data_IF_466337193910
#
_entry.id   IF_466337193910
#
_cell.length_a   1.000
_cell.length_b   1.000
_cell.length_c   1.000
_cell.angle_alpha   90.00
_cell.angle_beta   90.00
_cell.angle_gamma   90.00
#
_symmetry.space_group_name_H-M   'P 1'
#
loop_
_entity.id
_entity.type
_entity.pdbx_description
1 polymer ?
#
# COMPACT_ATOMS: atom_id res chain seq x y z
N UNK A 1 7.69 -4.55 7.35
CA UNK A 1 6.91 -5.58 7.39
C UNK A 1 6.79 -5.89 8.99
N UNK A 2 5.12 -6.55 9.39
CA UNK A 2 4.66 -5.84 10.75
C UNK A 2 5.03 -7.38 11.35
N UNK A 3 5.23 -7.24 12.76
CA UNK A 3 4.97 -8.05 13.49
C UNK A 3 3.88 -7.84 14.51
N UNK A 4 3.27 -8.41 14.73
CA UNK A 4 1.76 -8.48 15.91
C UNK A 4 2.16 -9.37 17.06
N UNK A 5 2.54 -8.46 18.02
CA UNK A 5 2.70 -9.18 19.33
C UNK A 5 1.63 -8.65 20.22
N UNK A 6 0.05 -9.25 20.53
CA UNK A 6 -1.02 -8.85 21.33
C UNK A 6 -0.96 -7.17 21.80
N UNK A 7 -0.16 -6.27 21.46
CA UNK A 7 -0.65 -4.84 22.00
C UNK A 7 0.52 -4.18 20.93
N UNK A 8 1.45 -4.64 20.28
CA UNK A 8 2.22 -3.14 19.48
C UNK A 8 2.28 -3.84 18.43
N UNK A 9 2.35 -3.70 17.33
CA UNK A 9 2.92 -3.85 15.38
C UNK A 9 4.66 -3.11 15.63
N UNK A 10 5.42 -3.99 15.10
CA UNK A 10 6.82 -3.77 14.94
C UNK A 10 6.99 -3.37 13.38
N UNK A 11 7.39 -2.18 13.53
CA UNK A 11 7.89 -2.85 11.99
C UNK A 11 9.59 -2.59 11.48
N UNK A 12 9.79 -3.14 10.65
CA UNK A 12 11.58 -3.45 10.84
C UNK A 12 11.90 -3.12 8.82
N UNK A 13 12.59 -1.94 8.46
CA UNK A 13 13.24 -2.08 7.34
C UNK A 13 14.73 -2.57 7.54
N UNK A 14 15.28 -3.23 5.96
CA UNK A 14 16.03 -4.37 5.80
C UNK A 14 16.52 -3.26 5.00
N UNK A 15 18.12 -3.47 4.84
CA UNK A 15 18.64 -3.05 3.18
C UNK A 15 20.26 -4.32 3.39
N UNK A 16 20.20 -5.00 2.10
CA UNK A 16 21.62 -5.99 2.18
C UNK A 16 21.38 -7.16 3.41
N UNK A 17 20.66 -7.65 3.34
CA UNK A 17 20.58 -8.29 4.69
C UNK A 17 20.29 -8.09 6.42
N UNK A 18 20.78 -6.75 6.01
CA UNK A 18 20.77 -5.69 7.48
C UNK A 18 19.74 -5.30 7.71
N UNK A 19 19.23 -5.74 9.06
CA UNK A 19 17.95 -4.72 9.67
C UNK A 19 18.65 -3.03 10.11
N UNK A 20 17.95 -2.23 9.18
CA UNK A 20 18.60 -0.93 9.22
C UNK A 20 17.55 0.06 9.96
N UNK A 21 16.57 -0.14 10.20
CA UNK A 21 15.30 0.41 10.89
C UNK A 21 14.60 -0.38 11.54
N UNK A 22 14.44 -0.30 12.86
CA UNK A 22 13.33 -0.96 13.64
C UNK A 22 12.86 -0.19 14.67
N UNK A 23 11.28 -0.03 14.56
CA UNK A 23 10.54 0.47 15.59
C UNK A 23 9.23 -0.28 15.69
N UNK A 24 8.96 0.52 17.61
CA UNK A 24 7.53 -0.58 17.84
C UNK A 24 6.17 1.22 17.97
N UNK A 25 5.59 0.43 17.46
CA UNK A 25 4.06 1.42 17.59
C UNK A 25 2.60 0.84 17.77
N UNK A 26 2.24 1.60 18.62
CA UNK A 26 1.02 1.61 19.21
C UNK A 26 -0.25 0.87 18.59
N UNK A 27 -0.14 2.04 17.17
CA UNK A 27 -1.12 2.08 16.74
C UNK A 27 -1.99 1.09 15.51
N UNK A 28 -2.95 0.31 15.50
CA UNK A 28 -3.20 -1.03 15.03
C UNK A 28 -3.20 -1.31 13.38
N UNK A 29 -3.28 -0.09 12.75
CA UNK A 29 -3.06 -0.09 11.25
C UNK A 29 -1.63 0.69 11.31
N UNK A 30 -1.33 -0.31 9.71
CA UNK A 30 0.24 0.32 9.52
C UNK A 30 0.38 1.02 8.59
N UNK A 31 -0.71 2.23 8.15
CA UNK A 31 -1.03 3.01 7.32
C UNK A 31 0.00 4.59 7.69
N UNK A 32 -0.43 4.74 9.17
CA UNK A 32 0.41 5.42 9.58
C UNK A 32 2.18 5.26 10.05
N UNK A 33 2.29 4.22 9.64
CA UNK A 33 3.91 3.59 10.36
C UNK A 33 4.96 3.86 9.45
N UNK A 34 4.58 3.95 8.40
CA UNK A 34 5.73 3.40 7.23
C UNK A 34 6.41 5.62 7.60
N UNK A 35 5.83 6.09 7.13
CA UNK A 35 6.49 8.02 7.68
C UNK A 35 6.91 7.89 8.76
N UNK A 36 6.23 7.75 9.77
CA UNK A 36 7.08 7.98 10.60
C UNK A 36 8.43 6.88 11.00
N UNK A 37 8.80 5.55 10.56
CA UNK A 37 9.71 4.71 10.53
C UNK A 37 10.72 5.50 9.48
N UNK A 38 10.19 6.23 8.35
CA UNK A 38 11.05 6.37 7.48
C UNK A 38 11.92 7.82 8.42
N UNK A 39 11.18 8.43 8.49
CA UNK A 39 11.87 9.87 9.51
C UNK A 39 12.48 9.29 10.66
N UNK A 40 12.10 8.94 11.06
CA UNK A 40 13.20 8.01 12.12
C UNK A 40 14.66 7.83 11.89
N UNK A 41 14.19 6.61 10.73
CA UNK A 41 15.82 6.39 9.96
C UNK A 41 16.53 7.28 9.21
N UNK A 42 15.69 8.38 8.33
CA UNK A 42 16.28 9.27 8.04
C UNK A 42 17.27 10.15 9.36
N UNK A 43 16.77 10.61 10.33
CA UNK A 43 17.27 11.31 11.54
C UNK A 43 18.99 10.41 12.36
N UNK A 44 18.14 9.18 12.10
CA UNK A 44 19.50 8.62 13.07
C UNK A 44 20.80 7.95 11.80
N UNK A 45 20.33 8.24 10.60
CA UNK A 45 21.47 7.96 9.51
C UNK A 45 22.10 8.73 9.43
N UNK A 46 21.32 10.03 9.53
CA UNK A 46 22.17 11.75 8.46
C UNK A 46 21.33 11.24 7.19
N UNK A 47 20.88 10.31 6.54
CA UNK A 47 20.65 10.33 5.19
C UNK A 47 19.06 9.45 5.05
N UNK A 48 18.43 9.45 3.81
CA UNK A 48 17.04 9.27 3.11
C UNK A 48 17.48 8.20 2.22
N UNK A 49 16.63 6.63 2.18
CA UNK A 49 16.43 6.38 1.45
C UNK A 49 15.73 6.28 -0.18
N UNK A 50 16.53 6.13 -1.08
CA UNK A 50 15.87 6.60 -2.02
C UNK A 50 14.79 5.65 -2.77
N UNK A 51 15.17 4.58 -2.54
CA UNK A 51 13.83 3.88 -2.91
C UNK A 51 13.46 3.05 -1.76
N UNK A 52 11.77 3.00 -1.45
CA UNK A 52 10.88 2.32 -0.56
C UNK A 52 9.80 1.10 -1.06
N UNK A 53 10.71 -0.07 -0.64
CA UNK A 53 9.39 -1.22 -1.13
C UNK A 53 8.83 -1.71 0.03
N UNK A 54 7.35 -1.70 0.21
CA UNK A 54 6.72 -1.99 0.85
C UNK A 54 5.40 -2.72 0.89
N UNK A 55 4.45 -3.77 1.33
CA UNK A 55 3.26 -4.67 1.48
C UNK A 55 2.07 -3.61 0.86
N UNK A 56 1.22 -4.46 0.24
CA UNK A 56 0.14 -3.86 0.39
C UNK A 56 -0.57 -3.03 1.86
N UNK A 57 -0.06 -3.68 2.50
CA UNK A 57 -0.49 -3.16 4.04
C UNK A 57 -0.15 -1.22 4.09
N UNK A 58 0.90 -0.89 3.36
CA UNK A 58 1.22 0.54 3.24
C UNK A 58 0.64 1.22 2.12
N UNK A 59 -0.30 1.01 1.11
CA UNK A 59 -0.83 1.39 0.15
C UNK A 59 -2.16 2.68 1.04
N UNK A 60 -1.77 3.85 0.53
CA UNK A 60 -2.39 5.01 1.17
C UNK A 60 -1.74 6.49 0.09
N UNK A 61 -2.97 6.83 0.50
CA UNK A 61 -2.11 8.26 -0.51
C UNK A 61 -1.62 8.93 0.09
N UNK A 62 -1.47 9.30 1.34
CA UNK A 62 -0.38 9.75 2.05
C UNK A 62 0.67 9.70 2.19
N UNK A 63 1.35 7.99 2.09
CA UNK A 63 2.81 7.76 1.86
C UNK A 63 2.78 7.95 0.72
N UNK A 64 1.97 7.87 -0.65
CA UNK A 64 2.66 8.07 -2.01
C UNK A 64 3.09 9.39 -1.97
N UNK A 65 1.87 10.44 -1.30
CA UNK A 65 2.27 12.25 -1.36
C UNK A 65 3.83 12.28 -0.95
N UNK A 66 3.88 11.45 0.29
CA UNK A 66 5.19 11.81 1.50
C UNK A 66 6.37 11.11 0.41
N UNK A 67 6.39 10.16 0.00
CA UNK A 67 7.74 9.71 -0.51
C UNK A 67 7.86 10.61 -1.90
N UNK A 68 6.78 10.62 -2.75
CA UNK A 68 6.98 12.16 -3.72
C UNK A 68 7.70 13.34 -3.18
N UNK A 69 7.28 14.01 -2.20
CA UNK A 69 7.41 14.96 -1.80
C UNK A 69 9.30 15.01 -1.26
N UNK A 70 9.55 14.01 -0.55
CA UNK A 70 10.47 13.73 -0.20
C UNK A 70 11.81 13.25 -1.33
N UNK A 71 11.44 13.15 -2.61
CA UNK A 71 12.34 12.45 -3.79
C UNK A 71 12.76 11.10 -3.66
N UNK A 72 11.33 10.34 -2.75
CA UNK A 72 11.82 8.63 -3.10
C UNK A 72 11.06 8.44 -3.86
N UNK A 73 11.54 6.84 -4.80
CA UNK A 73 10.61 6.00 -5.28
C UNK A 73 9.86 5.11 -4.60
N UNK A 74 8.51 4.90 -5.19
CA UNK A 74 8.09 3.99 -3.95
C UNK A 74 7.98 2.88 -5.30
N UNK A 75 7.82 1.84 -4.53
CA UNK A 75 8.03 0.29 -4.91
C UNK A 75 6.82 -0.76 -3.85
N UNK A 76 5.60 0.06 -3.74
CA UNK A 76 4.79 -0.42 -2.36
C UNK A 76 3.35 -1.46 -3.72
N UNK A 77 3.60 -2.74 -2.95
CA UNK A 77 2.52 -3.38 -4.02
C UNK A 77 1.08 -3.26 -3.51
N UNK A 78 0.27 -2.76 -4.58
CA UNK A 78 -0.91 -2.23 -4.29
C UNK A 78 -1.94 -3.45 -3.66
N UNK A 79 -2.65 -3.01 -2.55
CA UNK A 79 -3.62 -3.67 -1.84
C UNK A 79 -4.75 -4.98 -2.05
N UNK A 80 -5.12 -4.38 -3.52
CA UNK A 80 -6.08 -5.84 -4.47
C UNK A 80 -5.17 -6.87 -5.25
N UNK A 81 -3.60 -6.71 -5.21
CA UNK A 81 -2.99 -7.32 -6.43
C UNK A 81 -2.87 -8.56 -6.63
N UNK A 82 -3.00 -9.48 -5.01
CA UNK A 82 -3.52 -10.74 -5.29
C UNK A 82 -4.77 -10.92 -5.58
N UNK A 83 -6.09 -9.88 -5.03
CA UNK A 83 -7.15 -10.51 -5.46
C UNK A 83 -7.87 -10.00 -6.75
N UNK A 84 -7.14 -9.25 -7.57
CA UNK A 84 -7.01 -8.90 -9.34
C UNK A 84 -7.06 -10.63 -9.82
N UNK A 85 -6.21 -11.07 -9.21
CA UNK A 85 -5.83 -12.49 -9.85
C UNK A 85 -6.90 -13.71 -10.17
N UNK A 86 -7.99 -13.56 -8.89
CA UNK A 86 -8.96 -14.74 -8.70
C UNK A 86 -9.92 -14.16 -9.95
N UNK A 87 -10.88 -15.28 -10.08
CA UNK A 87 -11.80 -15.25 -10.96
C UNK A 87 -13.19 -14.41 -10.63
N UNK A 88 -13.42 -14.40 -9.15
CA UNK A 88 -14.64 -13.77 -8.37
C UNK A 88 -14.18 -12.14 -8.40
N UNK A 89 -12.56 -11.82 -8.62
CA UNK A 89 -12.76 -10.38 -8.69
C UNK A 89 -13.01 -9.86 -10.39
N UNK A 90 -12.40 -10.45 -11.33
CA UNK A 90 -12.65 -10.13 -12.37
C UNK A 90 -13.98 -10.32 -12.95
N UNK A 91 -14.90 -11.39 -12.75
CA UNK A 91 -16.96 -11.07 -12.60
C UNK A 91 -17.21 -9.76 -11.76
N UNK A 92 -16.64 -8.98 -11.01
CA UNK A 92 -17.23 -7.84 -10.63
C UNK A 92 -17.38 -6.85 -11.92
N UNK A 93 -18.42 -6.89 -12.74
CA UNK A 93 -18.61 -5.62 -13.42
C UNK A 93 -18.67 -4.38 -13.26
N UNK A 94 -19.13 -4.37 -12.24
CA UNK A 94 -19.24 -3.00 -11.70
C UNK A 94 -18.21 -2.22 -10.88
N UNK A 95 -16.55 -2.88 -10.90
CA UNK A 95 -15.56 -2.11 -10.32
C UNK A 95 -15.12 -1.44 -11.69
N UNK A 96 -14.54 0.14 -10.72
CA UNK A 96 -14.05 0.66 -11.99
C UNK A 96 -12.38 -0.07 -12.69
N UNK A 97 -11.80 -0.77 -11.50
CA UNK A 97 -10.32 -1.67 -11.89
C UNK A 97 -11.13 -2.41 -13.44
N UNK A 98 -12.18 -3.18 -13.63
CA UNK A 98 -12.65 -3.62 -14.68
C UNK A 98 -13.24 -3.29 -15.86
N UNK A 99 -13.30 -1.74 -15.95
CA UNK A 99 -14.17 -0.86 -16.70
C UNK A 99 -12.90 -0.31 -17.64
N UNK A 100 -13.25 -0.08 -18.78
CA UNK A 100 -12.11 0.79 -19.87
C UNK A 100 -12.45 2.16 -19.81
N UNK A 101 -11.17 2.14 -19.49
CA UNK A 101 -11.14 3.91 -19.41
C UNK A 101 -10.63 4.75 -20.71
N UNK A 102 -10.97 5.76 -21.67
CA UNK A 102 -10.90 6.35 -22.39
C UNK A 102 -10.44 7.72 -22.29
N UNK A 103 -9.14 8.09 -22.26
CA UNK A 103 -8.63 9.21 -22.30
C UNK A 103 -9.08 10.54 -23.21
N UNK A 104 -9.18 10.24 -24.34
CA UNK A 104 -9.41 11.05 -25.26
C UNK A 104 -10.84 12.16 -24.72
N UNK A 105 -11.73 10.74 -24.32
CA UNK A 105 -13.34 11.14 -24.54
C UNK A 105 -13.65 11.55 -22.57
N UNK A 106 -12.37 11.82 -21.74
CA UNK A 106 -12.51 11.19 -20.22
C UNK A 106 -13.59 10.60 -19.39
N UNK A 107 -14.16 9.40 -20.12
CA UNK A 107 -14.94 8.24 -19.94
C UNK A 107 -14.28 6.89 -19.32
N UNK A 108 -15.92 6.41 -18.28
CA UNK A 108 -15.58 4.87 -18.38
C UNK A 108 -16.59 4.25 -19.21
N UNK A 109 -16.04 3.31 -19.75
CA UNK A 109 -17.02 2.18 -20.40
C UNK A 109 -17.81 1.19 -19.68
N UNK A 110 -18.84 0.99 -19.43
CA UNK A 110 -19.51 -0.31 -18.42
C UNK A 110 -19.67 -1.77 -19.17
N UNK A 111 -20.08 -2.88 -18.86
CA UNK A 111 -19.76 -3.77 -19.90
C UNK A 111 -20.64 -4.37 -20.55
N UNK A 112 -21.99 -3.42 -20.45
CA UNK A 112 -22.76 -2.98 -21.81
C UNK A 112 -22.86 -2.06 -22.72
N UNK A 113 -21.78 -1.48 -22.61
CA UNK A 113 -21.21 -0.72 -23.79
C UNK A 113 -21.71 0.94 -23.30
N UNK A 114 -22.10 0.85 -22.70
CA UNK A 114 -22.71 2.33 -21.75
C UNK A 114 -21.73 2.97 -21.68
N UNK A 115 -21.96 4.72 -21.80
CA UNK A 115 -20.51 5.60 -21.07
C UNK A 115 -20.94 6.23 -19.70
N UNK A 116 -20.15 6.46 -19.04
CA UNK A 116 -20.00 7.22 -17.60
C UNK A 116 -18.81 8.20 -17.95
N UNK A 117 -19.72 9.48 -18.52
CA UNK A 117 -19.48 10.74 -18.38
C UNK A 117 -18.68 11.36 -17.43
N UNK A 118 -17.75 12.33 -17.23
CA UNK A 118 -16.95 13.05 -16.05
C UNK A 118 -18.64 13.94 -15.70
N UNK A 119 -18.86 14.28 -14.88
CA UNK A 119 -19.98 14.78 -13.92
C UNK A 119 -19.71 15.70 -13.07
N UNK A 120 -18.62 15.37 -12.33
CA UNK A 120 -17.75 16.48 -11.75
C UNK A 120 -16.06 16.22 -10.84
N UNK A 121 -15.39 17.30 -10.69
CA UNK A 121 -14.40 17.08 -10.12
C UNK A 121 -13.90 18.43 -9.28
N UNK A 122 -13.33 17.55 -8.56
CA UNK A 122 -13.08 18.52 -7.09
C UNK A 122 -11.26 18.28 -6.71
N UNK A 123 -10.64 19.53 -6.64
CA UNK A 123 -9.31 19.26 -6.16
C UNK A 123 -9.01 20.30 -4.99
N UNK A 124 -8.40 19.46 -3.94
CA UNK A 124 -8.06 20.24 -2.61
C UNK A 124 -6.76 20.28 -2.54
N UNK A 125 -6.13 21.23 -1.79
CA UNK A 125 -4.70 21.09 -1.50
C UNK A 125 -4.93 20.17 0.37
N UNK A 126 -3.78 18.83 0.27
CA UNK A 126 -3.50 18.49 1.64
C UNK A 126 -2.32 17.97 1.92
N UNK A 127 -1.60 18.50 2.94
CA UNK A 127 -0.59 18.84 3.26
C UNK A 127 0.53 19.30 2.18
N UNK A 128 0.34 20.38 1.53
CA UNK A 128 0.88 21.15 -0.03
C UNK A 128 0.83 20.01 -1.00
N UNK A 129 -0.14 18.89 -0.92
CA UNK A 129 -0.41 18.72 -2.72
C UNK A 129 -1.67 18.69 -2.44
N UNK A 130 -1.65 19.02 -3.91
CA UNK A 130 -3.08 18.77 -5.01
C UNK A 130 -3.70 17.38 -4.91
N UNK A 131 -5.08 17.25 -4.70
CA UNK A 131 -5.67 15.95 -4.78
C UNK A 131 -6.82 15.84 -4.95
N UNK A 132 -6.82 15.16 -6.11
CA UNK A 132 -8.22 15.59 -7.11
C UNK A 132 -8.93 14.09 -7.26
N UNK A 133 -10.32 14.37 -6.68
CA UNK A 133 -11.34 13.76 -6.68
C UNK A 133 -12.25 13.67 -7.83
N UNK A 134 -12.69 12.53 -8.77
CA UNK A 134 -13.65 12.89 -10.05
C UNK A 134 -14.64 11.93 -9.74
N UNK A 135 -15.89 12.05 -10.60
CA UNK A 135 -16.74 11.56 -10.08
C UNK A 135 -17.59 11.14 -11.28
N UNK A 136 -17.96 10.01 -12.35
CA UNK A 136 -18.35 9.79 -13.71
C UNK A 136 -19.61 8.45 -13.26
N UNK A 137 -20.68 9.31 -14.19
CA UNK A 137 -21.71 8.79 -13.62
C UNK A 137 -22.66 8.08 -15.47
N UNK A 138 -22.75 7.47 -15.73
CA UNK A 138 -23.57 6.79 -16.65
C UNK A 138 -24.94 7.83 -17.08
N UNK A 139 -25.46 7.85 -18.16
CA UNK A 139 -26.63 8.96 -18.35
C UNK A 139 -27.98 7.96 -17.78
N UNK A 140 -28.16 6.27 -18.07
CA UNK A 140 -29.10 6.04 -17.94
C UNK A 140 -28.70 4.65 -17.73
N UNK A 141 -29.07 3.57 -16.56
CA UNK A 141 -29.02 2.25 -16.51
C UNK A 141 -30.44 2.00 -16.32
N UNK A 142 -31.81 2.19 -16.43
CA UNK A 142 -33.01 1.74 -16.56
C UNK A 142 -32.47 0.39 -17.82
N UNK A 143 -33.86 -0.53 -17.12
CA UNK A 143 -33.71 -1.52 -17.84
C UNK A 143 -32.53 -2.28 -18.36
N UNK A 144 -31.38 -2.11 -17.17
CA UNK A 144 -30.81 -2.72 -17.51
C UNK A 144 -30.32 -3.96 -17.16
N UNK A 145 -30.23 -4.73 -18.03
CA UNK A 145 -29.88 -6.63 -17.63
C UNK A 145 -28.74 -7.08 -16.86
N UNK A 146 -27.90 -6.02 -17.08
CA UNK A 146 -26.34 -6.79 -15.98
C UNK A 146 -26.80 -5.74 -14.41
N UNK A 147 -27.98 -5.07 -14.62
CA UNK A 147 -28.02 -3.92 -12.87
C UNK A 147 -27.84 -4.31 -11.85
N UNK A 148 -28.26 -5.67 -11.52
CA UNK A 148 -28.10 -6.14 -9.88
C UNK A 148 -26.23 -6.16 -9.98
N UNK A 149 -25.69 -6.65 -10.60
CA UNK A 149 -24.40 -7.29 -10.77
C UNK A 149 -23.05 -6.23 -10.87
N UNK A 150 -23.88 -4.58 -11.50
CA UNK A 150 -23.48 -4.09 -12.38
C UNK A 150 -22.93 -2.59 -10.33
N UNK A 151 -24.56 -2.07 -10.35
CA UNK A 151 -24.73 -0.91 -9.21
C UNK A 151 -24.99 -1.79 -7.75
N UNK A 152 -24.40 -1.11 -6.63
CA UNK A 152 -25.31 -1.32 -5.37
C UNK A 152 -26.04 -0.55 -5.10
N UNK A 153 -26.01 0.40 -5.68
CA UNK A 153 -27.50 0.91 -5.27
C UNK A 153 -28.94 0.57 -4.99
N UNK A 154 -29.62 0.52 -4.02
CA UNK A 154 -30.66 0.07 -3.89
C UNK A 154 -32.12 1.00 -4.91
N UNK A 155 -31.67 1.44 -5.04
CA UNK A 155 -32.59 2.41 -5.60
C UNK A 155 -32.54 2.06 -7.56
N UNK A 156 -33.41 1.36 -8.11
CA UNK A 156 -33.30 0.59 -9.46
C UNK A 156 -33.29 2.13 -10.51
N UNK A 157 -33.75 3.50 -10.33
CA UNK A 157 -34.08 4.30 -10.81
C UNK A 157 -32.23 5.18 -10.91
N UNK A 158 -31.42 4.83 -9.93
CA UNK A 158 -30.32 5.51 -10.12
C UNK A 158 -29.46 5.10 -10.66
N UNK A 159 -28.90 6.12 -11.70
CA UNK A 159 -28.20 5.47 -12.54
C UNK A 159 -26.47 5.11 -12.01
N UNK A 160 -25.60 4.38 -12.63
CA UNK A 160 -24.47 4.05 -11.94
C UNK A 160 -23.96 5.20 -12.26
N UNK A 161 -22.77 5.81 -10.67
CA UNK A 161 -21.61 6.67 -10.52
C UNK A 161 -20.87 5.77 -9.92
N UNK A 162 -19.49 6.52 -10.49
CA UNK A 162 -18.43 5.78 -9.85
C UNK A 162 -17.43 7.26 -8.87
N UNK A 163 -16.52 6.56 -7.88
CA UNK A 163 -16.09 8.06 -7.52
C UNK A 163 -14.62 7.77 -7.56
N UNK A 164 -13.54 8.14 -8.50
CA UNK A 164 -12.54 8.01 -8.61
C UNK A 164 -11.26 8.86 -8.00
N UNK A 165 -10.59 8.71 -6.95
CA UNK A 165 -8.86 9.68 -6.76
C UNK A 165 -8.32 9.63 -7.54
N UNK A 166 -8.52 10.40 -8.36
CA UNK A 166 -7.84 10.74 -9.31
C UNK A 166 -6.07 10.47 -8.76
N UNK A 167 -5.68 11.34 -8.32
CA UNK A 167 -4.23 10.80 -7.79
C UNK A 167 -3.79 10.20 -7.32
N UNK A 168 -4.58 9.53 -5.87
CA UNK A 168 -4.75 8.10 -5.25
C UNK A 168 -4.29 7.29 -6.60
N UNK A 169 -4.97 7.16 -7.83
CA UNK A 169 -4.71 6.04 -8.66
C UNK A 169 -3.37 6.48 -9.76
N UNK A 170 -3.24 7.47 -9.73
CA UNK A 170 -1.89 7.65 -10.40
C UNK A 170 -0.75 7.22 -9.88
N UNK A 171 -0.85 8.31 -8.84
CA UNK A 171 0.37 7.61 -7.84
C UNK A 171 0.46 6.13 -7.26
N UNK A 172 -0.74 5.26 -7.12
CA UNK A 172 -0.85 3.78 -7.17
C UNK A 172 -0.62 3.40 -8.74
N UNK A 173 -0.54 3.07 -10.31
CA UNK A 173 -0.39 3.38 -11.41
C UNK A 173 1.31 3.17 -11.22
N UNK A 174 1.88 4.78 -10.43
CA UNK A 174 3.33 5.17 -10.73
C UNK A 174 4.14 3.94 -10.25
N UNK A 175 3.60 3.79 -8.65
CA UNK A 175 4.44 2.57 -7.74
C UNK A 175 3.81 0.72 -8.80
N UNK A 176 3.14 0.80 -8.86
CA UNK A 176 2.44 -0.57 -9.66
C UNK A 176 3.41 -0.72 -11.17
N UNK A 177 3.79 0.37 -11.77
CA UNK A 177 4.33 0.15 -12.66
C UNK A 177 5.87 -0.02 -12.17
N UNK A 178 6.32 0.26 -11.29
CA UNK A 178 7.83 0.48 -10.76
C UNK A 178 8.14 -1.23 -10.12
N UNK A 179 7.21 -1.53 -9.45
CA UNK A 179 7.12 -3.33 -8.85
C UNK A 179 7.27 -3.96 -10.00
N UNK A 180 6.77 -3.91 -10.96
CA UNK A 180 7.19 -4.81 -12.80
C UNK A 180 7.98 -4.69 -13.33
N UNK A 181 8.74 -3.53 -13.11
CA UNK A 181 10.28 -3.53 -13.26
C UNK A 181 11.03 -4.82 -13.35
N UNK A 182 12.21 -5.01 -14.20
CA UNK A 182 13.16 -6.21 -13.30
C UNK A 182 13.66 -5.55 -12.01
N UNK A 183 14.35 -4.27 -11.57
CA UNK A 183 14.93 -3.84 -10.50
C UNK A 183 13.37 -4.37 -9.45
N UNK A 184 12.47 -3.73 -9.68
CA UNK A 184 10.77 -3.46 -8.52
C UNK A 184 11.03 -5.06 -8.58
N UNK A 185 11.09 -5.99 -9.27
CA UNK A 185 11.04 -7.53 -8.85
C UNK A 185 12.57 -7.99 -7.92
N UNK A 186 13.26 -7.60 -8.49
CA UNK A 186 14.50 -8.14 -7.93
C UNK A 186 14.49 -7.22 -6.45
N UNK A 187 13.76 -6.17 -6.12
CA UNK A 187 13.64 -5.19 -4.52
C UNK A 187 12.85 -6.16 -4.04
N UNK A 188 11.16 -6.84 -4.40
CA UNK A 188 10.60 -7.33 -4.05
C UNK A 188 10.95 -8.82 -3.58
N UNK A 189 11.69 -9.25 -3.91
CA UNK A 189 12.47 -10.47 -4.15
C UNK A 189 13.78 -10.84 -3.10
N UNK A 190 14.80 -9.72 -3.03
CA UNK A 190 15.38 -9.33 -1.74
C UNK A 190 14.95 -9.67 -0.57
N UNK A 191 13.31 -8.50 -0.54
CA UNK A 191 12.58 -8.19 0.31
C UNK A 191 12.11 -9.31 0.96
N UNK A 192 11.58 -10.25 0.49
CA UNK A 192 11.04 -11.52 1.01
C UNK A 192 11.78 -12.44 1.58
N UNK A 193 12.96 -12.71 1.04
CA UNK A 193 14.15 -13.29 1.17
C UNK A 193 14.61 -12.69 2.79
N UNK A 194 15.22 -11.46 3.38
CA UNK A 194 15.49 -10.75 3.61
C UNK A 194 14.09 -10.72 4.95
N UNK A 195 13.23 -10.75 4.74
CA UNK A 195 11.81 -10.71 5.50
C UNK A 195 11.86 -11.92 6.42
N UNK A 196 11.71 -12.91 5.74
CA UNK A 196 11.66 -14.26 6.10
C UNK A 196 12.66 -14.75 6.75
N UNK A 197 13.62 -14.45 6.16
CA UNK A 197 15.50 -15.24 6.85
C UNK A 197 15.19 -14.48 7.91
N UNK A 198 15.05 -13.47 8.50
CA UNK A 198 15.16 -12.91 9.98
C UNK A 198 14.00 -12.66 10.58
N UNK A 199 12.86 -13.29 10.49
CA UNK A 199 12.05 -14.09 11.13
C UNK A 199 11.91 -15.18 11.75
N UNK A 200 12.73 -15.81 10.40
CA UNK A 200 13.24 -17.71 10.74
C UNK A 200 14.13 -17.38 12.10
N UNK A 201 15.54 -16.83 11.52
CA UNK A 201 16.36 -17.26 12.82
C UNK A 201 15.82 -16.02 13.93
N UNK A 202 15.24 -15.30 14.03
CA UNK A 202 14.66 -14.95 15.03
C UNK A 202 13.75 -15.63 15.95
N UNK A 203 12.95 -16.69 15.16
CA UNK A 203 12.04 -17.84 16.03
C UNK A 203 12.71 -18.94 16.03
N UNK A 204 13.60 -19.23 15.49
CA UNK A 204 14.49 -20.52 15.54
C UNK A 204 15.79 -20.11 16.20
N UNK A 205 16.50 -19.52 15.96
CA UNK A 205 17.96 -19.12 16.64
C UNK A 205 17.90 -18.91 17.85
N UNK A 206 17.18 -17.64 18.02
CA UNK A 206 17.12 -16.80 18.79
C UNK A 206 15.80 -17.18 19.79
N UNK A 207 14.86 -18.25 19.64
CA UNK A 207 13.74 -18.70 20.20
C UNK A 207 12.97 -18.08 20.77
N UNK A 208 13.06 -16.70 19.58
CA UNK A 208 11.92 -15.58 20.30
C UNK A 208 9.99 -16.09 20.19
N UNK A 209 9.64 -16.20 20.90
CA UNK A 209 8.25 -16.90 21.20
C UNK A 209 7.60 -15.50 21.68
N UNK A 210 7.82 -14.68 22.07
CA UNK A 210 7.24 -13.25 22.97
C UNK A 210 8.13 -12.44 23.53
N UNK A 211 7.32 -10.92 23.63
CA UNK A 211 8.95 -10.33 24.03
C UNK A 211 8.63 -10.34 25.75
N UNK A 212 9.71 -10.61 26.39
CA UNK A 212 9.72 -11.31 27.98
C UNK A 212 9.57 -9.80 28.79
N UNK A 213 10.13 -8.52 28.23
CA UNK A 213 9.36 -7.26 29.09
C UNK A 213 7.82 -6.28 28.85
N UNK A 214 7.36 -5.79 29.39
CA UNK A 214 6.23 -5.03 29.43
C UNK A 214 6.92 -3.48 29.48
N UNK A 215 5.84 -2.93 28.57
CA UNK A 215 5.94 -1.65 28.44
C UNK A 215 6.69 -0.87 27.21
N UNK A 216 6.66 0.08 26.42
CA UNK A 216 6.52 0.15 24.97
C UNK A 216 8.55 0.84 24.80
N UNK A 217 8.77 1.24 26.00
CA UNK A 217 10.20 1.22 26.15
C UNK A 217 11.62 -0.19 26.17
N UNK A 218 11.00 -0.83 27.08
CA UNK A 218 11.46 -1.81 27.57
C UNK A 218 11.37 -2.91 26.14
N UNK A 219 10.26 -3.31 25.38
CA UNK A 219 9.75 -3.89 24.20
C UNK A 219 10.50 -3.43 22.98
N UNK A 220 11.14 -1.50 23.28
CA UNK A 220 12.03 -1.38 21.76
C UNK A 220 13.08 -1.78 21.99
N UNK A 221 13.80 -1.60 23.25
CA UNK A 221 15.33 -2.24 23.76
C UNK A 221 14.92 -3.35 23.18
N UNK A 222 14.42 -4.22 23.80
CA UNK A 222 14.47 -5.59 23.63
C UNK A 222 14.83 -6.29 22.03
N UNK A 223 13.74 -5.35 20.99
CA UNK A 223 13.76 -5.59 19.97
C UNK A 223 15.03 -4.81 19.26
N UNK A 224 15.56 -3.88 19.86
CA UNK A 224 16.88 -3.85 19.43
C UNK A 224 17.80 -4.52 19.26
N UNK A 225 18.16 -5.08 20.70
CA UNK A 225 19.29 -6.00 21.00
C UNK A 225 18.86 -7.68 19.91
N UNK A 226 17.46 -7.69 19.51
CA UNK A 226 17.47 -9.02 18.69
C UNK A 226 17.69 -8.59 17.39
N UNK A 227 17.32 -7.69 17.01
CA UNK A 227 18.47 -6.79 15.37
C UNK A 227 19.80 -6.82 15.35
N UNK A 228 20.41 -6.11 16.45
CA UNK A 228 21.76 -6.34 16.79
C UNK A 228 22.10 -8.14 16.49
N UNK A 229 21.90 -8.59 17.44
CA UNK A 229 22.04 -10.16 17.07
C UNK A 229 22.01 -10.84 16.08
N UNK A 230 20.39 -10.36 15.33
CA UNK A 230 20.35 -10.74 13.87
C UNK A 230 21.79 -10.43 12.54
N UNK A 231 21.36 -9.17 12.90
CA UNK A 231 22.89 -8.13 11.71
C UNK A 231 24.37 -8.85 12.25
N UNK A 232 24.53 -8.76 13.88
CA UNK A 232 25.97 -9.78 13.82
C UNK A 232 25.94 -10.88 12.95
N UNK A 233 25.37 -11.67 13.46
CA UNK A 233 25.72 -13.27 13.01
C UNK A 233 25.23 -13.20 11.18
N UNK A 234 24.78 -12.03 10.43
CA UNK A 234 24.75 -12.07 8.89
C UNK A 234 26.37 -11.62 8.32
N UNK A 235 27.31 -11.02 9.74
CA UNK A 235 28.58 -10.63 9.21
C UNK A 235 29.81 -11.39 9.88
N UNK A 236 29.68 -12.64 10.07
CA UNK A 236 30.27 -13.68 10.17
C UNK A 236 30.05 -15.07 9.63
#
# INVERSE_FOLDING_TARGET
MTLLSYSYNVQAAVNSEFITGIDVFSNRTDFGTLISLLRTMQKRHGAKYEEVTADAGYESLDNYLYLEQNGQTSFIKPSNYEQKKSKKFKKQIGRIENMTYDAEEDCFTCTQGRKLLLRRECTEEKDGSFVTTAWYRCEDCRGCLSREACCKARDTDQPKELMLKKTFWEKRTFSERNIRTEHGVHLRMCRSIQSEGAFALLKNDFGFRRFLTRGKANVRTELFFLALGFNLKNTG
#
